data_IF_107701445821
#
_entry.id   IF_107701445821
#
_cell.length_a   1.000
_cell.length_b   1.000
_cell.length_c   1.000
_cell.angle_alpha   90.00
_cell.angle_beta   90.00
_cell.angle_gamma   90.00
#
_symmetry.space_group_name_H-M   'P 1'
#
loop_
_entity.id
_entity.type
_entity.pdbx_description
1 polymer ?
#
# COMPACT_ATOMS: atom_id res chain seq x y z
N UNK A 1 -10.86 18.80 18.86
CA UNK A 1 -9.93 19.45 18.16
C UNK A 1 -10.72 17.72 16.66
N UNK A 2 -11.35 18.41 15.55
CA UNK A 2 -11.68 17.55 14.47
C UNK A 2 -9.58 16.84 14.37
N UNK A 3 -10.54 15.80 14.08
CA UNK A 3 -8.51 14.76 13.85
C UNK A 3 -8.78 15.21 12.44
N UNK A 4 -7.67 16.30 11.97
CA UNK A 4 -7.15 16.35 10.29
C UNK A 4 -6.61 15.10 10.18
N UNK A 5 -6.84 14.49 9.46
CA UNK A 5 -6.43 13.15 9.11
C UNK A 5 -5.01 13.69 8.06
N UNK A 6 -3.76 13.13 8.48
CA UNK A 6 -2.13 13.21 7.46
C UNK A 6 -2.20 11.77 7.10
N UNK A 7 -1.51 11.80 6.11
CA UNK A 7 -1.17 10.34 5.81
C UNK A 7 0.32 10.33 5.92
N UNK A 8 0.89 10.85 7.20
CA UNK A 8 2.03 9.83 7.37
C UNK A 8 2.04 8.06 7.69
N UNK A 9 3.85 8.09 7.79
CA UNK A 9 3.86 6.49 7.78
C UNK A 9 3.27 5.75 8.86
N UNK A 10 3.04 6.27 9.77
CA UNK A 10 2.72 5.77 11.09
C UNK A 10 1.10 4.89 10.76
N UNK A 11 0.20 6.35 9.98
CA UNK A 11 -1.12 5.96 9.73
C UNK A 11 -1.25 5.15 8.76
N UNK A 12 0.41 5.08 7.47
CA UNK A 12 -0.25 4.57 6.27
C UNK A 12 0.03 2.78 6.76
N UNK A 13 0.97 2.47 7.61
CA UNK A 13 1.60 1.53 7.84
C UNK A 13 0.53 0.44 8.59
N UNK A 14 -0.21 0.30 9.19
CA UNK A 14 -1.18 -0.70 9.25
C UNK A 14 -1.72 -0.70 8.13
N UNK A 15 -2.44 -0.02 7.65
CA UNK A 15 -3.29 -0.08 6.62
C UNK A 15 -3.35 -0.49 5.58
N UNK A 16 -1.42 -0.33 5.33
CA UNK A 16 -0.59 -1.25 3.90
C UNK A 16 -0.75 -2.10 4.27
N UNK A 17 -0.09 -2.75 5.52
CA UNK A 17 -0.11 -3.97 5.97
C UNK A 17 -0.99 -5.18 5.83
N UNK A 18 -2.06 -4.87 5.76
CA UNK A 18 -3.44 -5.18 5.84
C UNK A 18 -3.81 -5.65 4.81
N UNK A 19 -3.46 -4.26 2.94
CA UNK A 19 -3.31 -4.55 2.30
C UNK A 19 -2.94 -5.67 1.76
N UNK A 20 -1.32 -5.21 2.30
CA UNK A 20 -0.37 -6.74 1.60
C UNK A 20 -0.87 -8.04 2.19
N UNK A 21 -1.55 -8.80 3.14
CA UNK A 21 -1.98 -9.61 3.64
C UNK A 21 -3.29 -9.87 2.90
N UNK A 22 -4.10 -9.20 2.92
CA UNK A 22 -5.34 -9.44 1.72
C UNK A 22 -5.18 -9.64 0.66
N UNK A 23 -3.98 -9.76 0.19
CA UNK A 23 -3.74 -9.60 -1.40
C UNK A 23 -2.93 -10.37 -1.74
N UNK A 24 -2.56 -11.52 -0.92
CA UNK A 24 -1.32 -12.18 -1.50
C UNK A 24 -1.41 -12.63 -2.79
N UNK A 25 -2.42 -12.93 -3.46
CA UNK A 25 -1.97 -13.79 -4.65
C UNK A 25 -1.43 -12.18 -5.82
N UNK A 26 -1.87 -11.57 -5.61
CA UNK A 26 -1.58 -10.00 -5.99
C UNK A 26 -0.18 -9.37 -5.79
N UNK A 27 0.04 -9.62 -4.45
CA UNK A 27 1.69 -9.71 -4.35
C UNK A 27 2.68 -10.76 -4.78
N UNK A 28 2.01 -11.66 -4.77
CA UNK A 28 3.11 -12.90 -5.45
C UNK A 28 2.93 -12.63 -7.03
N UNK A 29 2.14 -12.42 -7.59
CA UNK A 29 2.20 -11.77 -9.28
C UNK A 29 3.14 -10.41 -9.26
N UNK A 30 2.61 -9.71 -8.20
CA UNK A 30 4.18 -8.64 -7.99
C UNK A 30 5.69 -8.69 -8.20
N UNK A 31 5.72 -10.17 -7.63
CA UNK A 31 6.85 -10.41 -6.92
C UNK A 31 7.67 -10.99 -8.44
N UNK A 32 6.89 -11.76 -9.44
CA UNK A 32 6.91 -11.98 -10.54
C UNK A 32 6.36 -11.28 -11.49
N UNK A 33 6.19 -9.90 -11.26
CA UNK A 33 6.70 -8.61 -12.41
C UNK A 33 5.45 -9.19 -13.27
N UNK A 34 4.05 -9.55 -12.61
CA UNK A 34 3.16 -9.92 -13.10
C UNK A 34 2.58 -8.58 -13.83
N UNK A 35 2.01 -8.15 -14.85
CA UNK A 35 1.10 -6.69 -15.29
C UNK A 35 -0.16 -6.70 -14.75
N UNK A 36 -0.53 -5.49 -14.06
CA UNK A 36 -1.23 -5.48 -13.43
C UNK A 36 -1.99 -5.43 -11.78
N UNK A 37 -0.84 -6.36 -11.69
CA UNK A 37 -0.48 -6.56 -10.41
C UNK A 37 -0.22 -5.15 -9.47
N UNK A 38 0.86 -4.41 -9.64
CA UNK A 38 0.94 -3.12 -9.22
C UNK A 38 0.07 -1.67 -9.49
N UNK A 39 -0.69 -1.84 -10.22
CA UNK A 39 -1.72 -1.11 -10.21
C UNK A 39 -2.90 -1.34 -9.22
N UNK A 40 -3.52 -2.88 -9.53
CA UNK A 40 -4.37 -3.26 -8.08
C UNK A 40 -4.02 -2.82 -6.79
N UNK A 41 -2.82 -3.08 -6.28
CA UNK A 41 -2.26 -3.13 -5.17
C UNK A 41 -1.84 -1.71 -4.50
N UNK A 42 -1.71 -0.86 -5.76
CA UNK A 42 -1.76 0.69 -5.56
C UNK A 42 -3.08 1.34 -5.09
N UNK A 43 -4.14 0.99 -6.28
CA UNK A 43 -5.06 1.12 -6.29
C UNK A 43 -6.39 0.54 -4.99
N UNK A 44 -5.93 -0.41 -4.72
CA UNK A 44 -6.03 -1.13 -3.21
C UNK A 44 -5.97 0.08 -1.97
N UNK A 45 -4.30 0.14 -2.01
CA UNK A 45 -3.99 1.41 -1.21
C UNK A 45 -4.66 2.33 -1.04
N UNK A 46 -4.89 3.00 -1.83
CA UNK A 46 -5.70 4.44 -2.04
C UNK A 46 -6.95 4.43 -1.63
N UNK A 47 -7.60 3.41 -1.72
CA UNK A 47 -8.92 3.06 -1.39
C UNK A 47 -9.33 2.35 -0.09
N UNK A 48 -8.47 2.13 0.44
CA UNK A 48 -8.71 2.14 1.68
C UNK A 48 -7.70 2.57 2.45
N UNK A 49 -7.12 3.86 2.05
CA UNK A 49 -6.36 4.94 2.93
C UNK A 49 -7.62 5.93 2.56
N UNK A 50 -8.66 6.06 1.78
CA UNK A 50 -9.64 7.00 1.48
C UNK A 50 -10.65 6.34 2.22
N UNK A 51 -10.93 5.30 2.76
CA UNK A 51 -12.13 5.07 3.74
C UNK A 51 -12.03 5.16 5.31
N UNK A 52 -10.43 5.24 5.71
CA UNK A 52 -9.88 5.57 6.76
C UNK A 52 -9.76 7.25 7.18
N UNK A 53 -9.38 7.59 5.95
CA UNK A 53 -9.49 9.44 5.82
C UNK A 53 -10.73 9.92 5.76
N UNK A 54 -11.85 9.25 5.32
CA UNK A 54 -13.44 9.60 5.19
C UNK A 54 -13.81 10.45 4.28
N UNK A 55 -12.91 11.00 3.21
CA UNK A 55 -12.89 11.78 2.23
C UNK A 55 -12.20 11.50 0.77
N UNK A 56 -11.67 11.68 -0.12
CA UNK A 56 -11.20 11.79 -1.19
C UNK A 56 -9.73 12.01 -0.87
N UNK A 57 -8.27 11.43 -1.40
CA UNK A 57 -7.29 11.75 -1.15
C UNK A 57 -6.65 12.90 -2.19
N UNK A 58 -6.25 14.10 -1.87
CA UNK A 58 -5.19 15.06 -2.81
C UNK A 58 -4.04 14.21 -3.49
N UNK A 59 -3.79 14.58 -4.74
CA UNK A 59 -2.37 14.18 -5.33
C UNK A 59 -1.05 13.33 -4.34
N UNK A 60 -0.78 15.00 -3.77
CA UNK A 60 0.64 14.54 -3.11
C UNK A 60 -0.34 12.86 -1.79
N UNK A 61 -1.30 13.31 -1.16
CA UNK A 61 -1.74 11.96 -0.56
C UNK A 61 -1.33 10.75 -1.27
N UNK A 62 -2.06 10.82 -2.24
CA UNK A 62 -2.10 9.68 -3.22
C UNK A 62 -0.46 9.03 -3.34
N UNK A 63 -0.02 9.87 -3.93
CA UNK A 63 2.21 9.96 -4.05
C UNK A 63 2.50 9.34 -2.98
N UNK A 64 2.07 9.45 -1.70
CA UNK A 64 2.58 9.63 -0.56
C UNK A 64 2.19 7.96 -0.35
N UNK A 65 0.94 7.42 -0.91
CA UNK A 65 0.49 5.69 -0.37
C UNK A 65 0.68 5.24 -1.43
N UNK A 66 1.62 5.56 -2.25
CA UNK A 66 1.85 4.60 -3.61
C UNK A 66 3.37 4.61 -3.66
N UNK A 67 3.86 5.59 -2.93
CA UNK A 67 5.39 5.35 -2.60
C UNK A 67 5.49 4.51 -1.51
N UNK A 68 5.18 4.56 -0.42
CA UNK A 68 4.48 3.66 0.60
C UNK A 68 4.06 2.31 0.72
N UNK A 69 3.33 2.05 -0.32
CA UNK A 69 2.60 0.91 -0.99
C UNK A 69 3.94 -0.20 -1.61
N UNK A 70 4.93 0.28 -2.26
CA UNK A 70 5.78 0.34 -3.51
C UNK A 70 7.09 0.02 -2.04
N UNK A 71 7.39 0.22 -1.18
CA UNK A 71 8.33 -0.16 -0.15
C UNK A 71 7.91 -0.56 0.69
N UNK A 72 6.44 -1.15 0.85
CA UNK A 72 6.38 -3.17 1.25
C UNK A 72 6.40 -3.79 0.86
N UNK A 73 5.88 -3.50 -0.33
CA UNK A 73 6.82 -4.41 -1.68
C UNK A 73 8.21 -5.10 -1.56
N UNK A 74 8.91 -3.90 -1.69
CA UNK A 74 9.85 -3.94 -1.89
C UNK A 74 10.34 -4.74 -0.19
N UNK A 75 10.08 -4.63 0.66
CA UNK A 75 10.69 -5.34 2.29
C UNK A 75 10.16 -6.87 2.10
N UNK A 76 8.88 -6.90 1.09
CA UNK A 76 8.67 -8.23 1.33
C UNK A 76 9.23 -9.50 0.22
N UNK A 77 9.68 -8.71 -1.18
CA UNK A 77 10.61 -9.46 -2.05
C UNK A 77 11.71 -9.77 -1.27
N UNK A 78 12.45 -7.95 -0.56
CA UNK A 78 13.60 -8.94 -0.11
C UNK A 78 13.57 -9.83 0.90
N UNK A 79 12.99 -9.99 2.04
CA UNK A 79 12.66 -11.11 3.01
C UNK A 79 12.46 -12.45 1.79
N UNK A 80 11.70 -12.68 1.06
CA UNK A 80 11.87 -13.67 0.51
C UNK A 80 12.72 -14.07 -0.28
N UNK A 81 13.72 -13.13 -1.38
CA UNK A 81 14.83 -13.38 -1.41
C UNK A 81 15.75 -13.71 -0.60
N UNK A 82 15.73 -13.08 0.66
CA UNK A 82 16.95 -14.09 2.03
C UNK A 82 16.46 -14.93 2.31
N UNK A 83 14.90 -15.71 2.12
CA UNK A 83 15.02 -16.76 2.54
C UNK A 83 15.12 -18.36 1.99
N UNK A 84 15.40 -17.52 0.29
CA UNK A 84 15.70 -18.92 -0.46
C UNK A 84 17.63 -18.98 -0.69
#
# INVERSE_FOLDING_TARGET
MPIVFSATNEVLDPILADVVKGNQDKVVGWLREESGSWGFLAGQAVSSVRQEAGRDLDDMERRLVWSRMWWWLEQVRDRVQAAI
#
